data_IF_410660616939
#
_entry.id   IF_410660616939
#
_cell.length_a   1.000
_cell.length_b   1.000
_cell.length_c   1.000
_cell.angle_alpha   90.00
_cell.angle_beta   90.00
_cell.angle_gamma   90.00
#
_symmetry.space_group_name_H-M   'P 1'
#
loop_
_entity.id
_entity.type
_entity.pdbx_description
1 polymer ?
#
# COMPACT_ATOMS: atom_id res chain seq x y z
N UNK A 1 -34.62 2.95 30.85
CA UNK A 1 -35.27 2.44 29.66
C UNK A 1 -33.83 1.39 29.28
N UNK A 2 -34.14 0.01 29.00
CA UNK A 2 -35.63 -0.68 29.23
C UNK A 2 -34.61 -1.93 28.23
N UNK A 3 -34.50 -2.82 29.15
CA UNK A 3 -34.14 -4.30 29.25
C UNK A 3 -34.78 -4.82 27.51
N UNK A 4 -33.74 -5.94 27.18
CA UNK A 4 -34.31 -7.12 26.56
C UNK A 4 -32.93 -7.83 26.32
N UNK A 5 -33.13 -8.88 26.84
CA UNK A 5 -32.39 -10.10 26.63
C UNK A 5 -33.43 -11.28 26.02
N UNK A 6 -33.19 -12.22 24.77
CA UNK A 6 -33.63 -13.13 24.95
C UNK A 6 -33.08 -13.49 23.13
N UNK A 7 -31.70 -14.42 22.96
CA UNK A 7 -31.68 -16.16 23.12
C UNK A 7 -32.62 -16.72 21.57
N UNK A 8 -31.51 -17.21 20.99
CA UNK A 8 -31.59 -18.18 19.91
C UNK A 8 -30.58 -19.09 20.22
N UNK A 9 -30.27 -20.32 20.27
CA UNK A 9 -29.55 -21.39 20.75
C UNK A 9 -29.65 -22.45 19.01
N UNK A 10 -28.52 -23.27 19.03
CA UNK A 10 -28.43 -24.45 17.88
C UNK A 10 -28.62 -24.12 16.49
N UNK A 11 -28.17 -25.15 15.53
CA UNK A 11 -26.98 -26.30 15.88
C UNK A 11 -25.79 -26.24 15.42
N UNK A 12 -24.65 -26.80 16.10
CA UNK A 12 -23.64 -27.53 15.35
C UNK A 12 -24.00 -28.20 14.22
N UNK A 13 -22.54 -28.16 13.10
CA UNK A 13 -22.76 -29.21 11.96
C UNK A 13 -20.97 -29.13 11.61
N UNK A 14 -21.18 -30.24 11.67
CA UNK A 14 -19.71 -31.03 11.41
C UNK A 14 -19.08 -30.27 10.23
N UNK A 15 -17.53 -30.76 10.55
CA UNK A 15 -16.64 -31.31 9.92
C UNK A 15 -16.60 -31.40 8.17
N UNK A 16 -15.95 -30.64 7.21
CA UNK A 16 -15.34 -30.99 6.19
C UNK A 16 -13.83 -30.52 6.34
N UNK A 17 -12.99 -31.86 6.21
CA UNK A 17 -11.77 -31.95 6.78
C UNK A 17 -11.38 -31.07 5.15
N UNK A 18 -10.91 -30.15 5.31
CA UNK A 18 -9.70 -29.36 4.03
C UNK A 18 -8.24 -30.32 3.99
N UNK A 19 -8.08 -31.08 3.08
CA UNK A 19 -6.99 -31.33 3.00
C UNK A 19 -6.01 -30.32 1.89
N UNK A 20 -5.29 -29.78 3.13
CA UNK A 20 -4.23 -28.35 2.59
C UNK A 20 -3.37 -29.46 2.28
N UNK A 21 -2.79 -29.30 0.72
CA UNK A 21 -1.39 -29.79 0.43
C UNK A 21 -0.26 -29.19 0.70
N UNK A 22 0.36 -29.80 1.68
CA UNK A 22 1.55 -28.91 2.31
C UNK A 22 2.79 -28.60 1.59
N UNK A 23 2.72 -27.12 1.14
CA UNK A 23 3.66 -26.87 0.32
C UNK A 23 4.70 -25.90 1.06
N UNK A 24 3.83 -25.74 2.77
CA UNK A 24 4.47 -25.26 3.46
C UNK A 24 5.71 -25.75 4.18
N UNK A 25 6.00 -27.18 3.83
CA UNK A 25 7.03 -27.61 5.00
C UNK A 25 8.75 -27.51 3.85
N UNK A 26 9.02 -27.05 3.05
CA UNK A 26 9.92 -26.78 2.13
C UNK A 26 10.27 -25.42 2.70
N UNK A 27 9.94 -24.21 3.11
CA UNK A 27 9.84 -22.90 4.01
C UNK A 27 10.71 -22.82 5.19
N UNK A 28 9.91 -23.81 5.62
CA UNK A 28 10.47 -23.71 7.32
C UNK A 28 11.35 -23.73 7.60
N UNK A 29 12.51 -25.14 6.90
CA UNK A 29 13.33 -25.90 6.77
C UNK A 29 14.36 -24.92 6.20
N UNK A 30 13.84 -23.93 5.58
CA UNK A 30 15.24 -23.20 4.86
C UNK A 30 15.67 -21.45 5.72
N UNK A 31 14.01 -21.41 6.11
CA UNK A 31 14.34 -20.13 7.76
C UNK A 31 14.87 -21.04 8.30
N UNK A 32 14.87 -21.73 9.08
CA UNK A 32 15.02 -22.47 9.79
C UNK A 32 16.75 -22.67 9.96
N UNK A 33 17.34 -23.19 8.66
CA UNK A 33 18.36 -23.44 8.28
C UNK A 33 19.00 -22.40 8.38
N UNK A 34 18.87 -21.26 7.81
CA UNK A 34 19.21 -19.46 8.13
C UNK A 34 19.14 -19.15 9.55
N UNK A 35 18.33 -19.44 10.59
CA UNK A 35 18.24 -18.92 11.54
C UNK A 35 19.33 -20.04 12.57
N UNK A 36 19.46 -21.31 11.77
CA UNK A 36 20.20 -22.29 12.51
C UNK A 36 22.33 -22.30 12.12
N UNK A 37 22.42 -21.55 10.76
CA UNK A 37 23.45 -20.55 10.23
C UNK A 37 23.89 -21.88 9.23
N UNK A 38 23.01 -22.56 9.05
CA UNK A 38 23.66 -23.62 7.99
C UNK A 38 23.68 -23.00 6.62
N UNK A 39 25.34 -23.35 6.32
CA UNK A 39 25.44 -22.14 5.38
C UNK A 39 24.93 -23.14 3.64
N UNK A 40 23.50 -22.31 3.17
CA UNK A 40 23.14 -22.74 1.69
C UNK A 40 24.26 -22.20 0.95
N UNK A 41 24.21 -23.02 -0.24
CA UNK A 41 24.81 -22.93 -1.29
C UNK A 41 24.56 -21.04 -1.92
N UNK A 42 25.29 -20.59 -2.39
CA UNK A 42 25.88 -19.40 -2.50
C UNK A 42 24.65 -18.83 -4.14
N UNK A 43 24.73 -20.24 -4.52
CA UNK A 43 23.37 -20.16 -6.15
C UNK A 43 22.41 -20.47 -5.72
N UNK A 44 21.97 -21.20 -4.72
CA UNK A 44 20.57 -21.88 -4.01
C UNK A 44 20.50 -19.84 -2.93
N UNK A 45 21.13 -20.09 -2.52
CA UNK A 45 20.61 -18.23 -2.04
C UNK A 45 19.96 -17.47 -2.90
N UNK A 46 21.09 -16.98 -3.95
CA UNK A 46 20.37 -16.23 -4.86
C UNK A 46 19.30 -16.59 -6.17
N UNK A 47 19.44 -17.75 -6.29
CA UNK A 47 17.76 -18.65 -6.71
C UNK A 47 16.82 -17.98 -6.12
N UNK A 48 16.66 -18.34 -4.88
CA UNK A 48 15.54 -17.95 -3.39
C UNK A 48 15.29 -16.50 -3.34
N UNK A 49 16.14 -15.48 -3.39
CA UNK A 49 16.20 -13.69 -3.60
C UNK A 49 15.08 -13.95 -4.82
N UNK A 50 15.68 -14.15 -5.76
CA UNK A 50 14.93 -14.37 -7.04
C UNK A 50 13.74 -14.79 -7.17
N UNK A 51 13.24 -16.10 -6.82
CA UNK A 51 12.30 -16.61 -6.28
C UNK A 51 11.15 -15.22 -5.63
N UNK A 52 11.31 -15.22 -3.95
CA UNK A 52 10.76 -14.48 -3.57
C UNK A 52 10.20 -12.78 -3.77
N UNK A 53 11.66 -12.26 -4.73
CA UNK A 53 11.31 -11.40 -5.43
C UNK A 53 9.90 -10.90 -6.48
N UNK A 54 10.44 -12.25 -7.30
CA UNK A 54 9.18 -12.75 -8.36
C UNK A 54 7.21 -13.19 -7.62
N UNK A 55 8.22 -13.76 -6.18
CA UNK A 55 6.35 -13.86 -5.50
C UNK A 55 6.16 -12.35 -4.75
N UNK A 56 6.45 -11.17 -5.44
CA UNK A 56 6.17 -10.12 -4.18
C UNK A 56 6.90 -10.10 -2.53
N UNK A 57 7.56 -10.86 -2.42
CA UNK A 57 7.72 -10.97 -0.66
C UNK A 57 9.01 -10.58 -0.86
N UNK A 58 9.67 -9.21 -1.08
CA UNK A 58 10.23 -8.01 -1.40
C UNK A 58 11.12 -8.53 0.31
N UNK A 59 10.31 -8.25 1.27
CA UNK A 59 11.08 -8.19 3.08
C UNK A 59 11.87 -9.42 3.12
N UNK A 60 11.27 -10.59 2.76
CA UNK A 60 11.97 -11.87 3.18
C UNK A 60 12.95 -11.92 1.87
N UNK A 61 12.74 -11.50 0.63
CA UNK A 61 14.01 -11.54 -0.53
C UNK A 61 15.24 -10.82 0.30
N UNK A 62 14.87 -9.64 0.73
CA UNK A 62 16.14 -8.76 1.06
C UNK A 62 16.72 -9.37 2.45
N UNK A 63 15.91 -10.07 2.90
CA UNK A 63 16.79 -10.66 4.02
C UNK A 63 17.76 -11.67 3.64
N UNK A 64 17.24 -12.55 2.63
CA UNK A 64 18.43 -13.35 2.12
C UNK A 64 19.38 -12.62 1.18
N UNK A 65 19.27 -11.34 0.85
CA UNK A 65 19.99 -10.82 -0.02
C UNK A 65 21.34 -9.87 1.09
N UNK A 66 20.98 -10.31 1.99
CA UNK A 66 22.09 -9.61 3.29
C UNK A 66 22.64 -10.74 3.36
N UNK A 67 21.98 -11.60 3.75
CA UNK A 67 22.82 -13.06 4.04
C UNK A 67 23.90 -13.40 2.29
N UNK A 68 23.89 -12.84 1.25
CA UNK A 68 23.75 -13.31 0.00
C UNK A 68 25.26 -12.00 -0.48
N UNK A 69 25.06 -10.96 0.24
CA UNK A 69 26.03 -10.07 0.23
C UNK A 69 27.61 -10.06 1.02
N UNK A 70 27.33 -11.18 1.89
CA UNK A 70 28.55 -11.09 2.74
C UNK A 70 28.98 -12.73 2.55
N UNK A 71 28.82 -13.17 1.33
CA UNK A 71 29.36 -13.79 0.23
C UNK A 71 30.57 -13.44 -0.49
N UNK A 72 31.78 -14.50 -0.67
CA UNK A 72 32.86 -13.80 -1.70
C UNK A 72 32.72 -14.44 -3.05
N UNK A 73 31.97 -15.41 -3.07
CA UNK A 73 32.01 -16.64 -4.50
C UNK A 73 30.49 -16.15 -5.03
N UNK A 74 30.01 -15.00 -5.13
CA UNK A 74 28.94 -14.55 -5.88
C UNK A 74 29.48 -15.02 -7.49
N UNK A 75 28.14 -16.21 -8.02
CA UNK A 75 28.19 -15.85 -9.60
C UNK A 75 28.12 -14.94 -10.65
N UNK A 76 28.77 -14.62 -11.69
CA UNK A 76 28.44 -13.70 -12.41
C UNK A 76 26.68 -13.72 -12.76
N UNK A 77 26.55 -12.66 -13.01
CA UNK A 77 24.84 -12.17 -12.85
C UNK A 77 24.57 -11.62 -14.18
N UNK A 78 23.45 -11.79 -14.45
CA UNK A 78 22.92 -10.68 -16.12
C UNK A 78 22.15 -9.71 -15.35
N UNK A 79 22.73 -8.39 -16.53
CA UNK A 79 22.07 -7.30 -16.15
C UNK A 79 20.54 -7.36 -15.92
N UNK A 80 19.60 -8.34 -15.74
CA UNK A 80 18.21 -8.45 -15.36
C UNK A 80 18.16 -8.92 -14.18
N UNK A 81 19.02 -9.68 -13.84
CA UNK A 81 19.27 -10.02 -11.89
C UNK A 81 19.99 -8.99 -11.18
N UNK A 82 20.38 -8.41 -11.43
CA UNK A 82 21.22 -7.16 -10.87
C UNK A 82 20.82 -6.11 -10.83
N UNK A 83 19.50 -5.47 -11.98
CA UNK A 83 18.48 -4.91 -11.75
C UNK A 83 17.13 -5.16 -10.32
N UNK A 84 16.94 -6.69 -10.73
CA UNK A 84 15.74 -7.23 -10.00
C UNK A 84 16.78 -7.16 -8.02
N UNK A 85 17.56 -7.51 -8.25
CA UNK A 85 18.69 -7.38 -7.08
C UNK A 85 18.60 -5.83 -6.40
N UNK A 86 19.00 -4.41 -6.89
CA UNK A 86 19.25 -3.66 -6.86
C UNK A 86 17.50 -3.22 -6.46
N UNK A 87 16.68 -3.77 -7.18
CA UNK A 87 14.83 -3.12 -6.94
C UNK A 87 14.53 -3.66 -5.23
N UNK A 88 14.99 -4.79 -4.71
CA UNK A 88 14.95 -6.11 -3.67
C UNK A 88 15.49 -4.83 -2.63
N UNK A 89 17.09 -4.38 -2.77
CA UNK A 89 17.76 -3.46 -1.82
C UNK A 89 17.01 -2.34 -1.21
N UNK A 90 17.01 -1.68 -2.51
CA UNK A 90 16.02 -0.54 -2.64
C UNK A 90 15.27 -0.35 -1.95
N UNK A 91 13.64 -0.60 -2.33
CA UNK A 91 12.35 -1.22 -2.12
C UNK A 91 12.81 -1.70 -0.28
N UNK A 92 13.38 -2.41 -0.03
CA UNK A 92 13.04 -2.68 1.21
C UNK A 92 14.12 -1.45 1.82
N UNK A 93 15.19 -0.55 1.70
CA UNK A 93 15.18 0.25 2.78
C UNK A 93 14.69 1.21 2.47
N UNK A 94 13.41 1.49 1.41
CA UNK A 94 12.61 2.69 1.60
C UNK A 94 11.30 2.26 2.67
N UNK A 95 11.03 0.74 2.56
CA UNK A 95 10.29 -0.05 3.83
C UNK A 95 10.71 0.51 5.04
N UNK A 96 12.15 0.15 5.61
CA UNK A 96 12.24 0.44 7.02
C UNK A 96 12.67 2.04 6.91
N UNK A 97 12.84 2.96 6.00
CA UNK A 97 12.91 3.85 6.84
C UNK A 97 11.82 4.62 6.86
N UNK A 98 10.47 4.29 5.88
CA UNK A 98 9.32 4.47 6.29
C UNK A 98 8.59 4.17 7.81
N UNK A 99 8.99 3.07 7.68
CA UNK A 99 8.60 2.30 9.05
C UNK A 99 9.00 3.34 10.39
N UNK A 100 10.70 3.46 10.12
CA UNK A 100 11.52 4.29 11.29
C UNK A 100 10.75 5.61 11.38
N UNK A 101 10.77 6.32 10.15
CA UNK A 101 9.92 8.11 10.09
C UNK A 101 8.49 7.31 10.51
N UNK A 102 7.92 6.92 10.47
CA UNK A 102 6.51 6.43 11.56
C UNK A 102 6.50 6.17 12.61
N UNK A 103 7.72 5.14 13.08
CA UNK A 103 8.17 4.87 14.17
C UNK A 103 8.64 6.01 15.76
N UNK A 104 8.88 7.38 14.99
CA UNK A 104 9.71 8.74 15.53
C UNK A 104 8.51 9.26 15.29
N UNK A 105 8.43 10.10 16.84
CA UNK A 105 7.94 11.55 17.44
C UNK A 105 8.82 12.73 16.95
N UNK A 106 10.59 11.94 16.62
CA UNK A 106 11.47 13.07 17.38
C UNK A 106 11.45 14.29 15.67
N UNK A 107 11.32 15.52 15.62
CA UNK A 107 11.02 16.01 14.80
C UNK A 107 9.64 16.39 14.06
N UNK A 108 8.74 16.31 14.54
CA UNK A 108 6.95 15.96 13.84
C UNK A 108 6.57 17.31 15.37
N UNK A 109 5.98 17.98 14.75
CA UNK A 109 5.21 18.73 15.32
C UNK A 109 3.47 18.51 15.18
N UNK A 110 3.49 17.92 15.94
CA UNK A 110 1.69 17.53 16.68
C UNK A 110 0.72 18.87 16.13
N UNK A 111 0.20 18.41 14.88
CA UNK A 111 -1.48 19.10 14.35
C UNK A 111 -2.40 19.51 14.97
N UNK A 112 -2.85 17.80 14.86
CA UNK A 112 -4.19 17.89 15.44
C UNK A 112 -4.40 16.34 15.77
N UNK A 113 -4.85 16.02 17.10
CA UNK A 113 -5.68 14.54 17.33
C UNK A 113 -7.15 15.13 17.31
N UNK A 114 -7.99 14.45 16.72
CA UNK A 114 -9.65 14.20 16.46
C UNK A 114 -9.68 13.00 16.31
N UNK A 115 -10.69 12.97 17.08
CA UNK A 115 -11.43 11.18 16.54
C UNK A 115 -10.74 9.90 16.59
N UNK A 116 -9.29 10.12 17.24
CA UNK A 116 -8.76 8.64 17.11
C UNK A 116 -8.08 9.01 16.14
N UNK A 117 -7.67 10.07 15.33
CA UNK A 117 -7.09 10.64 14.17
C UNK A 117 -5.83 11.39 14.83
N UNK A 118 -4.70 11.27 14.68
CA UNK A 118 -3.47 11.80 15.07
C UNK A 118 -2.56 12.10 13.54
N UNK A 119 -2.02 13.79 13.54
CA UNK A 119 -1.71 14.00 12.62
C UNK A 119 -0.63 15.06 13.12
N UNK A 120 0.68 15.37 12.28
CA UNK A 120 2.07 15.57 12.23
C UNK A 120 2.57 16.47 11.04
N UNK A 121 2.89 17.24 11.58
CA UNK A 121 4.40 17.98 9.81
C UNK A 121 5.78 18.22 10.35
N UNK A 122 6.13 18.38 10.01
CA UNK A 122 7.19 18.35 9.79
C UNK A 122 7.83 20.19 9.16
N UNK A 123 8.28 20.86 9.95
CA UNK A 123 8.08 22.47 9.09
C UNK A 123 9.48 22.38 7.93
N UNK A 124 9.20 22.83 6.76
CA UNK A 124 9.59 22.91 5.55
C UNK A 124 11.11 23.34 6.25
N UNK A 125 12.44 22.89 6.14
CA UNK A 125 13.61 23.24 5.89
C UNK A 125 13.93 24.78 4.99
N UNK A 126 14.42 25.73 5.30
CA UNK A 126 14.67 27.16 4.89
C UNK A 126 14.65 26.52 3.25
N UNK A 127 14.15 27.03 2.21
CA UNK A 127 14.50 26.76 0.54
C UNK A 127 14.32 25.67 0.08
N UNK A 128 13.57 24.53 1.01
CA UNK A 128 12.97 23.22 0.31
C UNK A 128 11.48 23.64 0.63
N UNK A 129 10.78 23.63 -0.32
CA UNK A 129 9.30 23.74 -0.45
C UNK A 129 8.88 22.35 -0.75
N UNK A 130 9.08 21.60 0.03
CA UNK A 130 9.02 20.07 0.56
C UNK A 130 7.71 20.01 2.14
N UNK A 131 6.64 19.79 1.32
CA UNK A 131 5.54 19.65 2.39
C UNK A 131 5.79 18.22 3.02
N UNK A 132 6.16 18.24 4.42
CA UNK A 132 6.42 16.68 5.00
C UNK A 132 5.05 16.83 5.97
N UNK A 133 3.77 15.34 5.28
CA UNK A 133 2.92 15.68 7.00
C UNK A 133 3.07 14.10 6.48
N UNK A 134 2.83 13.65 8.25
CA UNK A 134 2.26 12.06 8.91
C UNK A 134 0.38 12.14 9.67
N UNK A 135 0.40 11.09 9.33
CA UNK A 135 -0.98 10.75 9.94
C UNK A 135 -1.23 9.44 10.31
N UNK A 136 -1.86 8.97 11.30
CA UNK A 136 -2.32 7.76 11.66
C UNK A 136 -3.43 7.79 12.07
N UNK A 137 -4.08 7.00 12.25
CA UNK A 137 -5.98 6.43 12.20
C UNK A 137 -5.92 4.83 12.17
N UNK A 138 -7.45 4.55 13.14
CA UNK A 138 -8.08 3.02 12.68
C UNK A 138 -9.02 3.22 12.46
N UNK A 139 -9.06 2.67 10.91
CA UNK A 139 -10.56 2.62 10.20
C UNK A 139 -11.04 1.50 10.26
N UNK A 140 -12.32 1.38 10.80
CA UNK A 140 -13.16 0.49 10.64
C UNK A 140 -13.75 0.23 9.55
N UNK A 141 -12.78 -0.72 8.83
CA UNK A 141 -13.18 -1.65 7.70
C UNK A 141 -11.80 -3.05 7.76
N UNK A 142 -12.64 -3.55 6.65
CA UNK A 142 -11.73 -4.86 6.93
C UNK A 142 -10.47 -4.22 5.47
N UNK A 143 -9.36 -5.24 5.88
CA UNK A 143 -8.45 -4.86 4.96
C UNK A 143 -8.76 -4.73 3.19
N UNK A 144 -9.20 -5.54 2.75
CA UNK A 144 -9.57 -6.32 1.53
C UNK A 144 -10.13 -4.52 0.72
N UNK A 145 -11.16 -4.38 1.56
CA UNK A 145 -11.52 -3.03 1.58
C UNK A 145 -11.06 -1.92 1.18
N UNK A 146 -9.87 -1.59 2.06
CA UNK A 146 -8.97 -0.41 2.05
C UNK A 146 -7.96 -0.45 0.48
N UNK A 147 -7.43 -1.68 0.31
CA UNK A 147 -6.49 -1.83 -0.28
C UNK A 147 -7.16 -1.89 -1.97
N UNK A 148 -8.33 -2.33 -2.06
CA UNK A 148 -9.24 -2.14 -3.15
C UNK A 148 -9.48 -0.67 -3.69
N UNK A 149 -9.88 -0.10 -3.03
CA UNK A 149 -9.75 1.59 -2.89
C UNK A 149 -8.70 2.11 -3.12
N UNK A 150 -7.41 1.83 -2.41
CA UNK A 150 -6.10 2.24 -2.89
C UNK A 150 -6.02 2.29 -4.60
N UNK A 151 -6.20 0.66 -4.91
CA UNK A 151 -5.69 0.57 -6.41
C UNK A 151 -6.92 0.88 -7.43
N UNK A 152 -8.05 1.56 -6.70
CA UNK A 152 -8.99 1.87 -8.17
C UNK A 152 -8.74 3.24 -7.60
N UNK A 153 -7.47 3.64 -8.20
CA UNK A 153 -7.64 5.30 -8.43
C UNK A 153 -7.98 6.13 -9.13
N UNK A 154 -8.91 5.40 -10.60
CA UNK A 154 -10.27 6.35 -11.29
C UNK A 154 -11.40 6.36 -10.21
N UNK A 155 -11.75 6.02 -9.11
CA UNK A 155 -13.05 6.06 -8.30
C UNK A 155 -12.60 7.26 -7.43
N UNK A 156 -10.93 7.40 -6.72
CA UNK A 156 -10.35 8.77 -6.29
C UNK A 156 -11.56 9.88 -5.76
N UNK A 157 -11.61 10.46 -7.27
CA UNK A 157 -12.78 11.38 -7.41
C UNK A 157 -14.08 11.15 -6.72
N UNK A 158 -14.43 10.39 -6.70
CA UNK A 158 -16.03 10.24 -6.00
C UNK A 158 -15.66 9.98 -4.39
N UNK A 159 -15.00 10.09 -3.82
CA UNK A 159 -14.51 9.77 -2.08
C UNK A 159 -13.37 10.66 -1.86
N UNK A 160 -12.66 11.08 -2.37
CA UNK A 160 -11.72 12.27 -1.98
C UNK A 160 -12.42 13.59 -1.59
N UNK A 161 -11.46 14.17 -0.48
CA UNK A 161 -12.18 15.33 0.16
C UNK A 161 -12.31 16.08 -1.09
N UNK A 162 -12.91 17.00 -2.02
CA UNK A 162 -13.30 18.15 -2.32
C UNK A 162 -14.17 19.44 -1.75
N UNK A 163 -13.40 20.81 -1.33
CA UNK A 163 -14.32 21.74 -0.87
C UNK A 163 -13.75 22.99 -1.49
N UNK A 164 -15.24 23.19 -2.55
CA UNK A 164 -14.85 24.75 -3.29
C UNK A 164 -14.23 24.34 -4.53
N UNK A 165 -13.23 24.99 -5.11
CA UNK A 165 -11.70 24.30 -5.93
C UNK A 165 -10.55 23.82 -5.76
N UNK A 166 -10.74 23.50 -4.17
CA UNK A 166 -9.45 22.74 -3.28
C UNK A 166 -10.03 21.27 -3.72
N UNK A 167 -8.82 20.24 -3.93
CA UNK A 167 -9.51 19.04 -4.06
C UNK A 167 -8.95 18.07 -4.90
N UNK A 168 -9.28 16.80 -4.96
CA UNK A 168 -9.26 15.66 -6.38
C UNK A 168 -10.05 16.53 -7.13
N UNK A 169 -9.28 16.60 -8.56
CA UNK A 169 -10.09 16.70 -9.68
C UNK A 169 -10.22 15.57 -10.80
N UNK A 170 -9.38 14.86 -11.01
CA UNK A 170 -9.02 13.26 -12.13
C UNK A 170 -7.96 12.94 -11.14
N UNK A 171 -7.79 11.22 -11.61
CA UNK A 171 -6.98 10.64 -11.46
C UNK A 171 -7.22 9.81 -11.89
N UNK A 172 -6.13 8.78 -12.06
CA UNK A 172 -6.26 7.37 -13.13
C UNK A 172 -4.60 6.49 -13.24
N UNK A 173 -4.92 5.14 -13.99
CA UNK A 173 -3.58 4.77 -13.89
C UNK A 173 -2.93 4.83 -15.18
N UNK A 174 -2.08 5.12 -14.92
CA UNK A 174 -0.55 5.34 -16.51
C UNK A 174 -0.39 4.11 -16.70
N UNK A 175 -0.09 3.22 -15.61
CA UNK A 175 0.87 1.90 -15.81
C UNK A 175 1.17 1.32 -15.14
N UNK A 176 1.51 -0.01 -15.66
CA UNK A 176 1.46 -0.99 -14.67
C UNK A 176 3.02 -2.45 -15.03
N UNK A 177 3.08 -2.68 -13.81
CA UNK A 177 4.46 -3.67 -14.07
C UNK A 177 3.83 -4.80 -12.89
N UNK A 178 3.01 -5.99 -13.23
CA UNK A 178 2.42 -7.06 -12.52
C UNK A 178 1.16 -6.49 -11.47
N UNK A 179 1.31 -7.28 -10.39
CA UNK A 179 -0.09 -6.79 -9.57
C UNK A 179 -0.04 -5.49 -8.47
N UNK A 180 1.29 -5.49 -8.49
CA UNK A 180 1.66 -4.53 -7.05
C UNK A 180 2.49 -3.30 -7.60
N UNK A 181 3.13 -3.17 -8.60
CA UNK A 181 3.81 -2.17 -9.32
C UNK A 181 2.83 -1.42 -10.47
N UNK A 182 2.46 -0.39 -9.73
CA UNK A 182 1.76 1.10 -10.66
C UNK A 182 2.02 2.17 -10.77
N UNK A 183 1.72 2.74 -11.71
CA UNK A 183 2.27 3.80 -11.98
C UNK A 183 0.47 5.14 -11.97
N UNK A 184 0.31 5.93 -10.63
CA UNK A 184 -0.88 6.98 -11.15
C UNK A 184 -0.35 8.12 -11.39
N UNK A 185 -1.86 9.13 -12.29
CA UNK A 185 -1.23 10.40 -12.24
C UNK A 185 -2.41 11.28 -11.45
N UNK A 186 -2.81 11.81 -10.97
CA UNK A 186 -3.48 12.75 -10.40
C UNK A 186 -3.31 14.55 -10.25
N UNK A 187 -4.67 15.06 -10.77
CA UNK A 187 -4.59 16.59 -10.52
C UNK A 187 -5.48 17.09 -9.62
N UNK A 188 -4.74 17.47 -8.69
CA UNK A 188 -5.24 18.40 -7.48
C UNK A 188 -5.62 19.91 -8.23
N UNK A 189 -6.45 20.35 -8.19
CA UNK A 189 -6.95 21.89 -8.01
C UNK A 189 -6.75 22.60 -6.54
N UNK A 190 -5.90 24.29 -6.56
CA UNK A 190 -5.43 24.50 -6.17
C UNK A 190 -6.62 25.86 -5.77
N UNK A 191 -6.45 26.66 -4.81
CA UNK A 191 -7.45 27.87 -4.83
C UNK A 191 -6.75 29.22 -5.38
N UNK A 192 -7.05 29.70 -5.97
CA UNK A 192 -6.42 31.09 -6.65
C UNK A 192 -5.37 31.71 -5.77
N UNK A 193 -4.60 32.40 -5.86
CA UNK A 193 -3.62 32.72 -7.12
C UNK A 193 -3.06 31.21 -8.04
N UNK A 194 -3.16 30.00 -6.82
CA UNK A 194 -2.08 29.18 -7.27
C UNK A 194 -2.73 28.00 -8.37
N UNK A 195 -2.19 27.88 -9.71
CA UNK A 195 -2.32 26.72 -11.00
C UNK A 195 -2.31 25.56 -10.09
N UNK A 196 -3.09 24.73 -10.86
CA UNK A 196 -3.39 23.25 -10.50
C UNK A 196 -2.03 21.70 -10.27
N UNK A 197 -2.27 21.28 -9.39
CA UNK A 197 -0.73 20.33 -9.43
C UNK A 197 -1.19 19.09 -9.95
N UNK A 198 -0.66 18.85 -11.19
CA UNK A 198 -0.10 16.91 -11.98
C UNK A 198 0.82 16.46 -10.56
N UNK A 199 0.27 14.73 -9.90
CA UNK A 199 1.44 14.37 -9.55
C UNK A 199 1.53 12.98 -10.48
N UNK A 200 3.15 12.61 -10.90
CA UNK A 200 2.70 11.29 -11.43
C UNK A 200 3.70 10.24 -10.88
N UNK A 201 3.43 9.53 -10.04
CA UNK A 201 3.88 8.63 -9.09
C UNK A 201 4.21 7.05 -9.08
N UNK A 202 5.09 6.35 -8.99
CA UNK A 202 5.30 4.68 -9.00
C UNK A 202 4.49 4.47 -7.58
N UNK A 203 3.16 3.58 -7.60
CA UNK A 203 3.12 2.46 -6.27
C UNK A 203 3.45 1.55 -6.30
N UNK A 204 4.22 1.23 -5.16
CA UNK A 204 4.88 -0.11 -5.09
C UNK A 204 4.22 -0.86 -3.60
N UNK A 205 2.92 -1.96 -3.77
CA UNK A 205 3.04 -2.50 -2.36
C UNK A 205 3.95 -3.78 -2.36
N UNK A 206 4.14 -3.20 -1.07
CA UNK A 206 4.83 -4.41 -0.55
C UNK A 206 4.04 -5.59 0.53
N UNK A 207 3.98 -6.43 0.29
CA UNK A 207 3.89 -7.51 1.25
C UNK A 207 4.58 -7.95 2.41
N UNK A 208 4.20 -7.50 3.46
CA UNK A 208 5.51 -7.96 4.99
C UNK A 208 4.21 -8.97 5.81
N UNK A 209 3.53 -9.73 5.33
CA UNK A 209 2.29 -10.23 6.00
C UNK A 209 2.82 -12.12 6.40
N UNK A 210 4.09 -12.18 5.69
CA UNK A 210 4.67 -13.52 5.93
C UNK A 210 5.19 -13.64 8.11
N UNK A 211 4.93 -14.70 8.22
CA UNK A 211 4.75 -15.28 9.60
C UNK A 211 6.57 -14.99 10.01
N UNK A 212 7.44 -15.10 9.90
CA UNK A 212 8.65 -14.59 9.64
C UNK A 212 9.10 -13.10 9.97
N UNK A 213 8.10 -12.11 9.53
CA UNK A 213 8.11 -10.73 9.26
C UNK A 213 7.65 -10.08 10.15
N UNK A 214 8.29 -9.44 10.90
CA UNK A 214 7.69 -8.26 12.10
C UNK A 214 7.71 -6.50 12.11
N UNK A 215 6.99 -6.05 12.24
CA UNK A 215 5.60 -6.68 12.06
C UNK A 215 5.23 -6.78 11.28
N UNK A 216 3.66 -7.76 11.01
CA UNK A 216 3.22 -8.72 9.93
C UNK A 216 2.10 -6.81 9.41
N UNK A 217 2.43 -6.48 8.61
CA UNK A 217 1.70 -5.36 7.58
C UNK A 217 2.16 -5.52 6.15
N UNK A 218 0.83 -4.48 5.41
CA UNK A 218 1.33 -4.10 4.34
C UNK A 218 1.79 -2.65 3.84
N UNK A 219 2.66 -2.32 3.35
CA UNK A 219 3.15 -0.75 3.02
C UNK A 219 3.19 -0.68 1.07
N UNK A 220 2.31 0.30 1.44
CA UNK A 220 2.47 0.94 -0.24
C UNK A 220 3.15 2.22 -0.26
N UNK A 221 4.50 2.09 -0.46
CA UNK A 221 5.56 2.86 -1.26
C UNK A 221 4.92 3.92 -2.65
N UNK A 222 5.20 5.23 -2.73
CA UNK A 222 5.07 5.88 -3.48
C UNK A 222 6.15 7.12 -3.46
N UNK A 223 6.45 7.01 -5.08
CA UNK A 223 7.49 7.90 -5.59
C UNK A 223 7.48 7.82 -7.14
N UNK A 224 7.77 9.70 -7.17
CA UNK A 224 7.86 10.45 -8.86
C UNK A 224 9.03 9.89 -9.21
N UNK A 225 9.97 9.85 -8.72
CA UNK A 225 11.18 9.29 -9.32
C UNK A 225 11.11 7.70 -9.84
N UNK A 226 10.43 6.94 -9.71
CA UNK A 226 10.13 5.73 -9.65
C UNK A 226 9.31 5.42 -10.84
N UNK A 227 8.46 6.16 -11.35
CA UNK A 227 7.59 6.60 -12.29
C UNK A 227 7.70 6.00 -13.82
N UNK A 228 9.21 6.82 -13.64
CA UNK A 228 9.48 6.06 -15.36
C UNK A 228 10.26 4.85 -15.41
N UNK A 229 10.64 3.75 -14.05
CA UNK A 229 11.55 2.47 -14.25
C UNK A 229 9.94 1.44 -14.83
N UNK A 230 8.69 2.28 -14.65
CA UNK A 230 7.55 1.09 -14.79
C UNK A 230 6.70 1.77 -16.18
N UNK A 231 6.53 3.01 -16.12
CA UNK A 231 6.14 3.48 -17.61
C UNK A 231 7.16 4.83 -17.99
N UNK A 232 8.24 3.81 -18.91
CA UNK A 232 9.40 4.49 -19.45
C UNK A 232 8.87 5.94 -20.80
N UNK A 233 7.37 5.37 -20.87
CA UNK A 233 6.73 6.62 -21.52
C UNK A 233 6.56 8.04 -21.44
N UNK A 234 6.83 8.21 -19.73
CA UNK A 234 6.85 8.96 -18.81
C UNK A 234 8.22 10.41 -19.05
N UNK A 235 9.44 9.32 -19.44
CA UNK A 235 10.28 10.29 -19.89
C UNK A 235 10.32 11.21 -21.37
N UNK A 236 9.85 10.65 -22.70
CA UNK A 236 9.27 11.45 -23.66
C UNK A 236 7.64 11.89 -23.79
N UNK A 237 7.19 11.95 -22.67
CA UNK A 237 5.51 12.90 -22.70
C UNK A 237 6.07 13.71 -22.21
N UNK A 238 6.53 14.96 -23.46
CA UNK A 238 5.64 16.08 -23.17
C UNK A 238 4.05 15.90 -23.05
N UNK A 239 3.62 15.69 -21.97
CA UNK A 239 2.11 15.35 -22.15
C UNK A 239 1.16 16.71 -22.43
N UNK A 240 0.73 16.58 -23.78
CA UNK A 240 -0.10 18.28 -24.05
C UNK A 240 -1.63 18.29 -23.52
N UNK A 241 -2.04 17.01 -22.47
CA UNK A 241 -3.22 17.20 -22.04
C UNK A 241 -3.52 17.67 -20.58
N UNK A 242 -2.57 17.94 -20.09
CA UNK A 242 -2.94 17.89 -18.61
C UNK A 242 -2.70 19.21 -18.02
N UNK A 243 -3.24 19.94 -17.89
CA UNK A 243 -2.91 21.54 -17.44
C UNK A 243 -2.79 21.70 -15.62
N UNK A 244 -1.37 22.07 -15.43
CA UNK A 244 -0.96 22.16 -14.68
C UNK A 244 0.78 21.99 -13.80
N UNK A 245 0.70 22.63 -13.13
CA UNK A 245 2.45 22.46 -12.91
C UNK A 245 2.59 21.43 -11.91
N UNK A 246 3.64 20.63 -12.50
CA UNK A 246 4.15 18.99 -12.12
C UNK A 246 4.73 19.32 -10.97
N UNK A 247 4.13 18.45 -9.93
CA UNK A 247 4.56 18.22 -8.37
C UNK A 247 5.16 16.99 -7.89
N UNK A 248 6.09 16.37 -7.20
CA UNK A 248 6.84 15.28 -7.26
C UNK A 248 6.22 14.92 -5.42
N UNK A 249 5.39 13.49 -5.54
CA UNK A 249 5.82 12.73 -4.39
C UNK A 249 6.93 11.92 -4.34
N UNK A 250 7.83 11.92 -3.06
CA UNK A 250 8.91 11.89 -2.55
C UNK A 250 8.61 10.92 -1.42
N UNK A 251 9.84 9.86 -1.60
CA UNK A 251 10.09 8.56 -0.40
C UNK A 251 8.38 8.62 0.49
N UNK A 252 7.38 8.69 0.19
CA UNK A 252 6.06 8.80 0.88
C UNK A 252 5.44 6.96 0.86
N UNK A 253 4.10 6.78 1.42
CA UNK A 253 3.80 5.34 1.48
C UNK A 253 2.53 5.72 2.66
N UNK A 254 1.87 4.70 2.69
CA UNK A 254 1.21 4.03 3.42
C UNK A 254 1.77 2.81 4.10
N UNK A 255 1.00 2.46 5.18
CA UNK A 255 1.45 1.34 6.16
C UNK A 255 0.32 0.59 6.73
N UNK A 256 -0.13 -0.28 6.43
CA UNK A 256 -1.62 -0.90 6.85
C UNK A 256 -1.19 -2.10 7.87
N UNK A 257 -1.49 -2.20 9.14
CA UNK A 257 -1.64 -2.92 10.18
C UNK A 257 -3.30 -3.92 10.32
N UNK A 258 -3.40 -5.08 10.24
CA UNK A 258 -4.25 -5.73 10.16
C UNK A 258 -4.34 -5.60 11.34
N UNK A 259 -6.42 -5.55 11.78
CA UNK A 259 -6.61 -5.60 13.31
C UNK A 259 -6.03 -6.30 14.19
N UNK A 260 -6.15 -8.14 13.97
CA UNK A 260 -5.38 -9.14 14.30
C UNK A 260 -4.07 -8.81 15.16
N UNK A 261 -3.19 -7.94 13.93
CA UNK A 261 -1.61 -7.85 14.12
C UNK A 261 -2.05 -6.76 15.12
N UNK A 262 -2.52 -5.48 14.91
CA UNK A 262 -2.46 -4.26 16.03
C UNK A 262 -2.77 -4.60 17.00
N UNK A 263 -4.14 -5.82 17.10
CA UNK A 263 -4.62 -5.14 18.65
C UNK A 263 -5.96 -4.67 18.39
N UNK A 264 -6.37 -4.31 17.29
CA UNK A 264 -7.37 -3.09 17.01
C UNK A 264 -8.49 -3.56 16.50
N UNK A 265 -9.91 -2.82 16.74
CA UNK A 265 -11.05 -3.20 15.96
C UNK A 265 -11.10 -3.31 14.38
N UNK A 266 -10.60 -2.16 14.01
CA UNK A 266 -10.20 -1.46 12.83
C UNK A 266 -8.77 -1.72 11.86
N UNK A 267 -8.31 -2.11 10.85
CA UNK A 267 -6.80 -1.77 10.80
C UNK A 267 -6.40 -0.27 11.02
N UNK A 268 -5.40 -0.61 10.83
CA UNK A 268 -4.45 0.56 11.76
C UNK A 268 -3.73 1.58 10.26
N UNK A 269 -4.20 2.51 9.79
CA UNK A 269 -3.62 3.19 8.78
C UNK A 269 -2.63 4.10 9.17
N UNK A 270 -1.42 4.38 8.84
CA UNK A 270 -0.29 5.59 9.38
C UNK A 270 -0.13 5.45 7.56
N UNK A 271 0.03 6.90 7.47
CA UNK A 271 0.72 7.68 6.16
C UNK A 271 1.61 8.38 6.31
N UNK A 272 2.93 8.54 6.01
CA UNK A 272 3.78 9.43 5.32
C UNK A 272 3.89 10.44 3.95
N UNK A 273 3.52 11.04 3.86
CA UNK A 273 3.59 12.55 2.62
C UNK A 273 4.22 13.11 2.75
N UNK A 274 5.66 13.34 1.57
CA UNK A 274 6.58 13.94 1.15
C UNK A 274 6.28 14.67 -0.14
N UNK A 275 5.88 15.63 -0.29
CA UNK A 275 5.05 16.42 -1.34
C UNK A 275 5.75 17.45 -1.78
N UNK A 276 6.32 17.82 -2.89
CA UNK A 276 7.10 19.11 -3.53
C UNK A 276 5.84 19.45 -4.75
N UNK A 277 5.70 20.39 -4.39
CA UNK A 277 4.58 20.92 -5.09
C UNK A 277 5.34 22.17 -6.14
N UNK A 278 6.63 22.68 -5.92
CA UNK A 278 7.53 23.37 -6.75
C UNK A 278 6.61 24.57 -6.61
N UNK A 279 6.67 25.03 -5.65
CA UNK A 279 6.10 26.64 -4.76
C UNK A 279 6.31 26.52 -3.60
N UNK A 280 6.68 27.49 -3.15
CA UNK A 280 7.23 27.95 -1.65
C UNK A 280 5.63 28.03 -1.06
N UNK A 281 5.16 27.37 -0.41
CA UNK A 281 3.93 27.28 0.02
C UNK A 281 4.41 27.85 1.48
N UNK A 282 3.45 28.82 1.91
CA UNK A 282 3.14 29.50 3.22
C UNK A 282 3.15 28.58 4.32
N UNK A 283 4.02 28.46 5.43
CA UNK A 283 3.87 27.30 6.95
C UNK A 283 2.22 27.61 6.85
N UNK A 284 1.40 28.56 7.08
CA UNK A 284 -0.15 28.03 7.15
C UNK A 284 -0.98 27.32 6.25
N UNK A 285 -0.30 27.43 5.18
CA UNK A 285 -1.06 26.48 4.17
C UNK A 285 -0.80 24.99 4.13
N UNK A 286 0.61 24.59 4.32
CA UNK A 286 0.91 23.35 5.11
C UNK A 286 0.16 23.31 6.19
N UNK A 287 0.29 23.99 6.86
CA UNK A 287 -0.48 23.71 8.20
C UNK A 287 -1.99 22.94 8.03
N UNK A 288 -2.39 24.16 7.10
CA UNK A 288 -3.81 23.55 6.93
C UNK A 288 -4.04 22.15 6.06
N UNK A 289 -3.41 22.15 5.23
CA UNK A 289 -3.31 20.84 4.79
C UNK A 289 -2.98 19.91 5.09
N UNK A 290 -1.93 19.93 6.36
CA UNK A 290 -1.66 18.98 7.09
C UNK A 290 -3.28 18.22 8.62
N UNK A 291 -3.82 19.52 8.62
CA UNK A 291 -4.68 20.18 9.64
C UNK A 291 -6.06 19.33 9.03
N UNK A 292 -6.64 19.56 7.73
CA UNK A 292 -7.61 18.80 7.16
C UNK A 292 -7.43 18.60 5.72
N UNK A 293 -6.64 18.26 5.33
CA UNK A 293 -6.40 17.05 4.62
C UNK A 293 -6.49 15.96 4.58
N UNK A 294 -5.61 15.54 5.62
CA UNK A 294 -5.60 14.28 6.23
C UNK A 294 -6.65 13.96 7.24
N UNK A 295 -6.72 15.09 8.04
CA UNK A 295 -8.29 14.89 8.45
C UNK A 295 -9.57 14.19 7.67
N UNK A 296 -9.81 14.85 6.88
CA UNK A 296 -10.92 15.08 5.77
C UNK A 296 -10.55 13.79 4.92
N UNK A 297 -9.44 13.56 4.36
CA UNK A 297 -9.44 11.66 4.21
C UNK A 297 -9.52 10.52 5.05
N UNK A 298 -8.55 10.92 6.16
CA UNK A 298 -9.87 9.75 7.30
C UNK A 298 -11.32 9.76 7.36
N UNK A 299 -12.05 10.51 7.59
CA UNK A 299 -13.02 10.82 7.64
C UNK A 299 -13.63 10.51 6.55
N UNK A 300 -13.45 10.56 5.34
CA UNK A 300 -14.10 10.25 3.98
C UNK A 300 -13.89 8.48 3.56
N UNK A 301 -12.95 8.14 4.56
CA UNK A 301 -13.11 6.48 4.21
C UNK A 301 -14.17 5.50 4.74
N UNK A 302 -14.82 6.76 5.28
CA UNK A 302 -16.21 5.20 5.67
C UNK A 302 -16.85 5.58 4.44
N UNK A 303 -17.17 6.69 3.58
CA UNK A 303 -17.56 6.96 2.67
C UNK A 303 -17.28 6.50 1.31
N UNK A 304 -15.82 6.50 1.01
CA UNK A 304 -14.90 5.12 0.13
C UNK A 304 -15.83 3.74 0.60
N UNK A 305 -15.50 3.40 1.74
CA UNK A 305 -15.82 1.87 2.08
C UNK A 305 -17.71 1.63 1.51
N UNK A 306 -18.21 2.79 1.51
CA UNK A 306 -19.50 2.57 0.61
C UNK A 306 -18.89 1.81 -0.77
N UNK A 307 -18.36 2.96 -1.82
CA UNK A 307 -17.74 2.70 -2.91
C UNK A 307 -17.54 0.95 -2.93
N UNK A 308 -16.38 0.82 -2.25
CA UNK A 308 -16.54 -0.18 -2.74
C UNK A 308 -16.90 -1.46 -2.83
N UNK A 309 -18.46 -1.36 -1.97
CA UNK A 309 -19.70 -2.27 -1.79
C UNK A 309 -20.59 -1.74 -3.23
N UNK A 310 -20.65 -0.71 -3.86
CA UNK A 310 -21.27 -0.96 -5.49
C UNK A 310 -20.88 -1.43 -6.19
N UNK A 311 -22.43 -1.78 -7.09
CA UNK A 311 -21.91 -2.94 -8.39
C UNK A 311 -20.59 -2.78 -9.40
N UNK A 312 -20.23 -1.87 -9.80
CA UNK A 312 -19.10 -1.34 -10.65
C UNK A 312 -17.93 -1.54 -9.84
N UNK A 313 -17.76 -1.62 -8.53
CA UNK A 313 -16.73 -2.21 -7.81
C UNK A 313 -16.20 -3.69 -7.99
N UNK A 314 -17.55 -4.16 -7.45
CA UNK A 314 -18.12 -5.17 -6.90
C UNK A 314 -17.47 -5.96 -8.26
N UNK A 315 -17.72 -5.52 -9.43
CA UNK A 315 -17.53 -6.41 -10.55
C UNK A 315 -16.36 -6.45 -10.78
N UNK A 316 -15.37 -5.60 -10.48
CA UNK A 316 -13.93 -5.40 -10.71
C UNK A 316 -13.50 -6.43 -9.98
N UNK A 317 -13.26 -6.13 -8.32
CA UNK A 317 -13.06 -6.88 -7.21
C UNK A 317 -13.36 -7.86 -6.93
N UNK A 318 -14.31 -8.71 -7.28
CA UNK A 318 -15.15 -10.08 -7.28
C UNK A 318 -14.59 -10.92 -8.74
N UNK A 319 -13.69 -9.97 -10.08
CA UNK A 319 -13.49 -11.36 -10.99
C UNK A 319 -12.31 -12.06 -10.68
N UNK A 320 -12.87 -13.25 -10.19
CA UNK A 320 -11.14 -14.27 -10.56
C UNK A 320 -10.05 -13.94 -11.60
N UNK A 321 -10.50 -13.38 -12.55
CA UNK A 321 -9.11 -13.27 -13.44
C UNK A 321 -8.32 -12.10 -13.21
N UNK A 322 -8.83 -10.95 -12.24
CA UNK A 322 -8.34 -9.68 -11.79
C UNK A 322 -6.93 -9.66 -11.41
N UNK A 323 -5.70 -9.74 -11.93
CA UNK A 323 -4.55 -10.07 -11.29
C UNK A 323 -4.39 -9.53 -9.58
N UNK A 324 -4.70 -8.19 -9.73
CA UNK A 324 -4.72 -7.14 -8.10
C UNK A 324 -5.26 -8.48 -7.36
N UNK A 325 -6.47 -8.31 -7.44
CA UNK A 325 -7.59 -8.93 -6.68
C UNK A 325 -7.39 -10.62 -6.37
N UNK A 326 -6.85 -11.29 -7.45
CA UNK A 326 -6.39 -12.60 -7.42
C UNK A 326 -5.33 -12.87 -6.54
N UNK A 327 -4.45 -12.03 -6.52
CA UNK A 327 -3.50 -12.05 -5.45
C UNK A 327 -3.86 -11.57 -4.40
N UNK A 328 -4.25 -10.93 -4.00
CA UNK A 328 -4.35 -10.58 -2.29
C UNK A 328 -5.63 -11.33 -1.72
N UNK A 329 -6.32 -11.95 -2.42
CA UNK A 329 -7.59 -13.05 -2.07
C UNK A 329 -6.30 -14.15 -1.80
N UNK A 330 -5.02 -14.38 -2.50
CA UNK A 330 -4.20 -15.61 -2.16
C UNK A 330 -3.19 -15.45 -0.88
N UNK A 331 -2.84 -13.97 -0.55
CA UNK A 331 -2.20 -13.75 -0.04
C UNK A 331 -2.76 -13.84 1.88
N UNK A 332 -4.09 -13.15 1.73
CA UNK A 332 -5.28 -13.04 2.61
C UNK A 332 -5.79 -14.22 2.99
N UNK A 333 -5.75 -15.63 2.20
CA UNK A 333 -5.79 -16.86 2.58
C UNK A 333 -4.85 -17.50 3.10
N UNK A 334 -3.28 -16.89 2.70
CA UNK A 334 -2.31 -17.65 3.32
C UNK A 334 -2.09 -16.78 5.09
N UNK A 335 -2.11 -15.73 5.04
CA UNK A 335 -1.81 -14.91 6.28
C UNK A 335 -2.95 -14.35 7.06
N UNK A 336 -3.74 -14.13 6.71
CA UNK A 336 -5.15 -13.18 7.44
C UNK A 336 -6.78 -14.08 7.19
N UNK A 337 -6.67 -15.24 7.24
CA UNK A 337 -7.96 -15.84 6.73
C UNK A 337 -9.15 -15.27 7.27
N UNK A 338 -9.43 -14.39 8.82
CA UNK A 338 -10.38 -13.35 8.89
C UNK A 338 -10.83 -12.49 8.14
N UNK A 339 -9.86 -11.93 7.78
CA UNK A 339 -9.72 -10.54 6.99
C UNK A 339 -10.09 -11.27 5.65
N UNK A 340 -9.87 -12.53 4.83
CA UNK A 340 -10.34 -13.09 3.75
C UNK A 340 -11.80 -12.79 3.40
N UNK A 341 -12.51 -13.78 4.71
CA UNK A 341 -13.82 -13.65 5.49
C UNK A 341 -14.89 -12.96 5.22
N UNK A 342 -14.43 -11.57 5.15
CA UNK A 342 -14.95 -10.36 5.10
C UNK A 342 -15.02 -9.65 3.81
N UNK A 343 -14.04 -10.02 2.69
CA UNK A 343 -13.71 -9.77 1.33
C UNK A 343 -15.31 -9.58 0.88
N UNK A 344 -15.53 -9.03 -0.46
CA UNK A 344 -16.94 -9.83 -1.72
C UNK A 344 -16.52 -11.18 -2.02
N UNK A 345 -17.52 -12.06 -1.98
CA UNK A 345 -17.28 -13.20 -2.26
C UNK A 345 -16.87 -13.33 -4.16
N UNK A 346 -16.17 -13.88 -4.42
CA UNK A 346 -15.43 -14.24 -5.73
C UNK A 346 -16.63 -14.93 -7.06
N UNK A 347 -16.44 -13.74 -7.81
CA UNK A 347 -18.09 -14.41 -8.88
C UNK A 347 -17.51 -15.72 -9.02
N UNK A 348 -18.71 -16.68 -9.37
CA UNK A 348 -18.62 -17.88 -10.27
C UNK A 348 -17.79 -17.97 -11.15
N UNK A 349 -16.89 -18.72 -11.64
CA UNK A 349 -16.43 -18.59 -13.98
C UNK A 349 -17.97 -19.15 -14.40
N UNK A 350 -17.69 -18.34 -15.28
CA UNK A 350 -18.74 -18.41 -16.34
C UNK A 350 -20.03 -17.83 -15.99
N UNK A 351 -20.50 -17.30 -15.18
CA UNK A 351 -21.48 -16.30 -14.62
C UNK A 351 -21.16 -14.87 -15.46
N UNK A 352 -21.87 -14.54 -16.55
CA UNK A 352 -21.38 -13.78 -17.48
C UNK A 352 -22.90 -12.64 -17.87
N UNK A 353 -22.80 -11.43 -16.20
CA UNK A 353 -24.36 -10.29 -16.34
C UNK A 353 -25.03 -11.05 -16.20
N UNK A 354 -26.30 -11.23 -15.26
CA UNK A 354 -27.48 -10.56 -15.31
C UNK A 354 -28.22 -11.35 -13.88
N UNK A 355 -27.79 -12.35 -13.58
CA UNK A 355 -29.05 -13.17 -12.64
C UNK A 355 -28.01 -13.94 -11.78
N UNK A 356 -27.83 -13.21 -10.45
CA UNK A 356 -26.75 -13.58 -9.04
C UNK A 356 -27.50 -12.72 -8.33
#
# INVERSE_FOLDING_TARGET
LGTWMRALKLPLLTGVAVRSCRADCCHSDLDAAIQQGTALPTQDLLARVLQLAAEGRLMLARRHLAALELRQDIPAMTSEMEAELWRVRRTGSKVLGLRQCLSTEAGWTQSISFAGIRCWHQQAQPGRGVVRVCAEAEVDAPLFDLLSIFYEVDFWHRWAPSFGHLGLKSAGLLGQKGPLRLVYWLEASLPWPFQHRVCRFAVEAVDCMSAGEQPQQIVILLDSQEAPSICPELLDAESPEWQGVLADVLDSGFILTPPEVGGTSGTKVQVLLNLDPKMVVPDWLVKYAAMNLCLLIFLQYRAAMRLARTPEFLERSCDPKHPFYSHIRKRMAESLPSQLEQAPAVRPEGCRNQQC
#
